data_IF_057483677747
#
_entry.id   IF_057483677747
#
_cell.length_a   1.000
_cell.length_b   1.000
_cell.length_c   1.000
_cell.angle_alpha   90.00
_cell.angle_beta   90.00
_cell.angle_gamma   90.00
#
_symmetry.space_group_name_H-M   'P 1'
#
loop_
_entity.id
_entity.type
_entity.pdbx_description
1 polymer ?
#
# COMPACT_ATOMS: atom_id res chain seq x y z
N UNK A 1 -37.50 5.06 0.14
CA UNK A 1 -38.00 4.65 1.40
C UNK A 1 -37.37 4.89 2.49
N UNK A 2 -36.02 4.63 2.82
CA UNK A 2 -35.25 4.43 4.48
C UNK A 2 -35.60 6.22 4.20
N UNK A 3 -35.54 7.14 3.50
CA UNK A 3 -36.03 8.89 4.15
C UNK A 3 -36.93 9.24 4.36
N UNK A 4 -38.12 8.39 3.67
CA UNK A 4 -39.76 8.40 3.85
C UNK A 4 -39.95 8.12 5.17
N UNK A 5 -39.31 6.86 5.61
CA UNK A 5 -39.66 6.08 7.28
C UNK A 5 -39.11 7.04 7.77
N UNK A 6 -37.34 7.74 7.78
CA UNK A 6 -37.07 8.94 8.55
C UNK A 6 -37.76 10.05 9.07
N UNK A 7 -38.32 10.38 7.75
CA UNK A 7 -39.59 11.75 8.16
C UNK A 7 -40.57 11.29 8.59
N UNK A 8 -41.32 10.07 8.48
CA UNK A 8 -42.64 9.53 9.72
C UNK A 8 -41.98 9.29 10.87
N UNK A 9 -41.28 8.55 10.94
CA UNK A 9 -40.53 8.11 12.25
C UNK A 9 -40.61 9.44 13.15
N UNK A 10 -39.91 10.81 12.73
CA UNK A 10 -39.84 11.78 13.53
C UNK A 10 -40.56 12.75 13.99
N UNK A 11 -41.38 12.77 12.70
CA UNK A 11 -42.83 13.62 12.80
C UNK A 11 -43.69 13.45 13.42
N UNK A 12 -44.68 14.18 14.65
CA UNK A 12 -45.55 13.76 15.04
C UNK A 12 -47.57 14.47 14.71
N UNK A 13 -47.21 15.08 13.42
CA UNK A 13 -48.36 15.95 12.79
C UNK A 13 -48.43 14.95 11.17
N UNK A 14 -49.68 15.00 10.89
CA UNK A 14 -49.80 14.60 9.42
C UNK A 14 -48.65 15.06 8.42
N UNK A 15 -48.66 14.80 6.97
CA UNK A 15 -47.61 14.96 6.25
C UNK A 15 -48.55 14.79 4.60
N UNK A 16 -48.25 15.38 3.61
CA UNK A 16 -49.16 15.78 2.33
C UNK A 16 -48.58 14.19 1.62
N UNK A 17 -48.65 13.07 0.95
CA UNK A 17 -48.12 12.26 0.28
C UNK A 17 -47.30 12.88 -0.81
N UNK A 18 -47.09 13.78 -1.20
CA UNK A 18 -46.54 14.63 -2.30
C UNK A 18 -45.30 15.25 -1.67
N UNK A 19 -45.36 15.52 -0.13
CA UNK A 19 -43.89 15.95 0.56
C UNK A 19 -42.91 14.12 1.02
N UNK A 20 -43.36 13.03 0.55
CA UNK A 20 -42.69 12.11 0.99
C UNK A 20 -41.87 11.50 -0.15
N UNK A 21 -41.63 12.57 -1.01
CA UNK A 21 -40.99 11.92 -2.33
C UNK A 21 -39.55 12.86 -2.29
N UNK A 22 -38.93 11.93 -3.28
CA UNK A 22 -37.70 11.96 -4.14
C UNK A 22 -37.28 11.52 -5.01
N UNK A 23 -36.70 12.11 -6.11
CA UNK A 23 -36.40 11.49 -7.64
C UNK A 23 -36.52 9.99 -8.17
N UNK A 24 -36.38 9.49 -7.19
CA UNK A 24 -35.98 7.92 -7.22
C UNK A 24 -37.66 7.00 -6.86
N UNK A 25 -38.24 7.62 -6.07
CA UNK A 25 -39.28 6.74 -6.06
C UNK A 25 -40.60 7.06 -5.93
N UNK A 26 -41.91 7.36 -6.86
CA UNK A 26 -43.18 8.32 -6.14
C UNK A 26 -43.35 7.94 -4.86
N UNK A 27 -44.03 9.17 -4.81
CA UNK A 27 -44.28 9.39 -3.50
C UNK A 27 -45.52 8.29 -2.81
N UNK A 28 -46.63 8.22 -3.83
CA UNK A 28 -47.76 6.74 -3.69
C UNK A 28 -47.06 5.59 -3.53
N UNK A 29 -46.26 5.41 -3.68
CA UNK A 29 -45.08 4.05 -3.58
C UNK A 29 -44.69 3.89 -2.34
N UNK A 30 -43.99 4.85 -1.81
CA UNK A 30 -43.19 5.46 -0.42
C UNK A 30 -44.44 5.33 0.79
N UNK A 31 -45.67 5.87 -0.12
CA UNK A 31 -46.64 5.97 1.23
C UNK A 31 -47.74 4.42 1.48
N UNK A 32 -47.98 4.20 -0.16
CA UNK A 32 -48.26 2.52 0.51
C UNK A 32 -47.61 1.51 0.93
N UNK A 33 -46.18 1.27 0.86
CA UNK A 33 -44.99 1.01 2.02
C UNK A 33 -45.38 1.34 3.16
N UNK A 34 -45.11 2.40 3.94
CA UNK A 34 -45.03 2.77 4.81
C UNK A 34 -46.61 2.55 5.77
N UNK A 35 -47.73 2.14 4.98
CA UNK A 35 -49.19 2.27 5.59
C UNK A 35 -49.03 0.76 5.69
N UNK A 36 -48.72 -0.14 4.72
CA UNK A 36 -48.27 -1.76 4.88
C UNK A 36 -47.20 -2.00 6.17
N UNK A 37 -46.59 -1.20 6.49
CA UNK A 37 -45.43 -1.07 7.71
C UNK A 37 -46.19 -0.71 9.03
N UNK A 38 -47.47 -0.22 8.63
CA UNK A 38 -48.02 0.27 9.96
C UNK A 38 -47.88 1.78 10.66
N UNK A 39 -46.80 2.26 9.65
CA UNK A 39 -46.49 3.89 10.49
C UNK A 39 -46.96 5.11 9.76
N UNK A 40 -48.03 4.40 8.96
CA UNK A 40 -49.26 5.56 8.42
C UNK A 40 -50.18 5.39 8.26
N UNK A 41 -51.56 5.88 7.61
CA UNK A 41 -52.57 5.66 7.58
C UNK A 41 -52.93 6.46 6.38
N UNK A 42 -53.98 6.47 5.06
CA UNK A 42 -54.17 6.89 4.27
C UNK A 42 -55.50 7.74 4.52
N UNK A 43 -55.85 9.16 4.65
CA UNK A 43 -56.57 10.05 4.20
C UNK A 43 -56.95 10.57 2.62
N UNK A 44 -57.35 10.04 2.06
CA UNK A 44 -57.35 10.65 0.43
C UNK A 44 -55.84 11.04 0.27
N UNK A 45 -55.13 12.22 0.00
CA UNK A 45 -53.99 12.66 -0.27
C UNK A 45 -53.44 13.09 0.68
N UNK A 46 -53.74 13.07 1.93
CA UNK A 46 -53.06 13.27 3.30
C UNK A 46 -52.52 11.60 3.93
N UNK A 47 -51.35 11.23 4.40
CA UNK A 47 -50.58 10.85 5.09
C UNK A 47 -50.63 11.18 6.99
N UNK A 48 -51.78 10.00 7.49
CA UNK A 48 -51.52 10.49 8.85
C UNK A 48 -50.61 9.46 9.70
N UNK A 49 -49.90 9.84 10.90
CA UNK A 49 -48.71 8.73 11.21
C UNK A 49 -49.60 8.03 12.18
N UNK A 50 -49.08 6.74 12.17
CA UNK A 50 -49.80 5.57 13.04
C UNK A 50 -49.60 5.98 14.13
N UNK A 51 -49.70 4.53 15.67
CA UNK A 51 -49.81 4.62 16.71
C UNK A 51 -48.35 4.96 17.01
N UNK A 52 -48.27 5.53 18.08
CA UNK A 52 -46.72 6.48 18.37
C UNK A 52 -45.52 5.12 18.80
N UNK A 53 -46.09 3.83 19.37
CA UNK A 53 -46.12 3.08 19.77
C UNK A 53 -44.78 2.22 18.81
N UNK A 54 -45.54 1.79 17.13
CA UNK A 54 -44.20 1.55 15.96
C UNK A 54 -43.54 2.77 15.71
N UNK A 55 -43.81 3.91 16.00
CA UNK A 55 -42.94 5.08 14.97
C UNK A 55 -41.60 5.08 16.10
N UNK A 56 -42.19 4.91 17.85
CA UNK A 56 -40.73 4.66 18.35
C UNK A 56 -39.87 3.55 18.16
N UNK A 57 -40.79 2.10 17.98
CA UNK A 57 -40.16 1.19 17.62
C UNK A 57 -38.80 1.06 16.38
N UNK A 58 -39.90 1.67 15.40
CA UNK A 58 -38.85 1.60 14.41
C UNK A 58 -38.01 3.12 13.95
N UNK A 59 -38.03 3.98 14.83
CA UNK A 59 -36.95 4.91 15.71
C UNK A 59 -35.46 4.24 16.40
N UNK A 60 -35.91 3.46 16.82
CA UNK A 60 -34.84 2.44 18.11
C UNK A 60 -34.21 1.82 16.74
N UNK A 61 -35.05 1.31 16.10
CA UNK A 61 -34.47 0.06 15.08
C UNK A 61 -33.77 0.74 13.77
N UNK A 62 -33.94 2.25 13.28
CA UNK A 62 -33.12 3.13 12.69
C UNK A 62 -31.88 3.09 13.26
N UNK A 63 -31.94 4.10 14.70
CA UNK A 63 -30.92 4.21 15.51
C UNK A 63 -29.91 2.96 15.47
N UNK A 64 -30.33 1.84 15.71
CA UNK A 64 -29.31 0.67 16.11
C UNK A 64 -28.82 0.47 14.73
N UNK A 65 -29.27 -0.08 13.61
CA UNK A 65 -29.13 0.42 12.77
C UNK A 65 -28.09 1.10 11.81
N UNK A 66 -28.08 2.41 11.99
CA UNK A 66 -27.23 3.64 11.88
C UNK A 66 -25.51 3.29 12.87
N UNK A 67 -25.74 3.21 14.19
CA UNK A 67 -24.55 3.05 15.54
C UNK A 67 -23.78 1.50 14.73
N UNK A 68 -24.48 0.61 13.97
CA UNK A 68 -23.91 -0.72 13.57
C UNK A 68 -23.38 -0.21 12.42
N UNK A 69 -23.93 0.84 11.63
CA UNK A 69 -23.18 0.81 10.37
C UNK A 69 -21.94 1.63 10.64
N UNK A 70 -22.09 3.02 11.64
CA UNK A 70 -21.14 3.53 11.73
C UNK A 70 -19.86 2.90 12.52
N UNK A 71 -20.42 1.62 13.17
CA UNK A 71 -19.05 1.00 14.32
C UNK A 71 -18.67 -0.03 12.78
N UNK A 72 -19.33 -0.33 12.30
CA UNK A 72 -18.39 -1.06 11.06
C UNK A 72 -17.60 -0.42 10.24
N UNK A 73 -17.96 0.66 9.87
CA UNK A 73 -16.74 1.69 9.25
C UNK A 73 -15.51 1.98 10.38
N UNK A 74 -15.89 2.37 11.61
CA UNK A 74 -14.92 2.51 12.11
C UNK A 74 -14.13 1.34 12.27
N UNK A 75 -14.61 -0.15 12.62
CA UNK A 75 -13.83 -1.19 12.96
C UNK A 75 -12.83 -1.00 11.13
N UNK A 76 -13.76 -1.00 9.77
CA UNK A 76 -12.79 -0.68 8.84
C UNK A 76 -11.68 -0.27 8.70
N UNK A 77 -11.91 1.17 8.93
CA UNK A 77 -11.01 2.04 9.37
C UNK A 77 -9.88 1.77 10.03
N UNK A 78 -10.15 1.27 11.08
CA UNK A 78 -9.19 0.72 12.27
C UNK A 78 -7.77 -0.36 11.77
N UNK A 79 -8.75 -1.72 10.66
CA UNK A 79 -8.38 -2.30 10.47
C UNK A 79 -7.38 -2.37 9.68
N UNK A 80 -7.44 -1.20 8.35
CA UNK A 80 -7.03 -0.40 7.57
C UNK A 80 -5.84 0.42 8.03
N UNK A 81 -5.69 0.84 9.16
CA UNK A 81 -4.80 1.94 9.54
C UNK A 81 -4.14 0.65 10.53
N UNK A 82 -4.18 -0.31 11.38
CA UNK A 82 -3.59 -1.78 11.37
C UNK A 82 -2.95 -2.41 10.38
N UNK A 83 -2.95 -2.28 9.28
CA UNK A 83 -2.81 -2.70 8.13
C UNK A 83 -1.73 -2.30 7.74
N UNK A 84 -1.35 -0.85 7.42
CA UNK A 84 -1.02 0.02 7.37
C UNK A 84 0.24 0.10 8.11
N UNK A 85 0.12 -0.04 9.07
CA UNK A 85 1.35 0.22 10.48
C UNK A 85 1.93 -0.94 10.31
N UNK A 86 1.41 -2.27 10.29
CA UNK A 86 2.08 -3.64 9.86
C UNK A 86 2.99 -4.06 8.44
N UNK A 87 2.80 -2.82 7.70
CA UNK A 87 3.33 -3.36 6.05
C UNK A 87 4.18 -2.24 5.66
N UNK A 88 4.35 -0.94 6.93
CA UNK A 88 4.83 0.02 6.53
C UNK A 88 6.36 0.43 7.06
N UNK A 89 7.06 0.63 6.86
CA UNK A 89 8.41 0.76 7.01
C UNK A 89 8.30 2.61 7.96
N UNK A 90 8.30 2.68 8.95
CA UNK A 90 7.85 3.93 9.95
C UNK A 90 9.00 4.61 9.63
N UNK A 91 10.22 4.54 9.48
CA UNK A 91 11.22 5.45 9.02
C UNK A 91 11.47 6.25 7.53
N UNK A 92 11.14 5.08 6.29
CA UNK A 92 11.05 5.45 5.34
C UNK A 92 9.24 5.27 4.58
N UNK A 93 8.66 4.98 5.01
CA UNK A 93 7.12 5.27 4.65
C UNK A 93 6.81 4.38 3.11
N UNK A 94 7.83 3.33 3.32
CA UNK A 94 8.00 2.26 2.18
C UNK A 94 7.30 1.10 2.78
N UNK A 95 6.75 0.15 1.82
CA UNK A 95 7.18 -1.04 2.30
C UNK A 95 7.96 -1.56 3.28
N UNK A 96 7.60 -2.73 4.01
CA UNK A 96 8.91 -2.85 4.98
C UNK A 96 8.94 -4.59 4.43
N UNK A 97 9.97 -5.37 4.93
CA UNK A 97 10.51 -6.67 4.36
C UNK A 97 9.45 -7.65 4.74
N UNK A 98 8.04 -7.41 5.48
CA UNK A 98 6.88 -8.15 5.86
C UNK A 98 6.09 -8.01 4.71
N UNK A 99 5.90 -6.87 3.86
CA UNK A 99 5.10 -6.73 3.10
C UNK A 99 5.61 -7.35 1.47
N UNK A 100 7.17 -7.09 1.53
CA UNK A 100 8.14 -7.54 0.15
C UNK A 100 7.74 -8.84 0.07
N UNK A 101 7.71 -9.62 0.81
CA UNK A 101 7.84 -11.28 0.97
C UNK A 101 6.68 -11.68 0.46
N UNK A 102 5.10 -11.25 1.34
CA UNK A 102 3.82 -10.94 0.67
C UNK A 102 3.71 -10.82 -0.57
N UNK A 103 4.37 -9.86 -1.26
CA UNK A 103 4.00 -8.82 -2.29
C UNK A 103 4.46 -10.00 -3.52
N UNK A 104 5.81 -10.47 -2.91
CA UNK A 104 6.59 -11.13 -3.64
C UNK A 104 6.13 -12.95 -4.38
N UNK A 105 5.51 -13.20 -3.09
CA UNK A 105 4.30 -14.67 -3.13
C UNK A 105 3.46 -14.71 -4.16
N UNK A 106 2.69 -13.52 -4.02
CA UNK A 106 1.77 -13.22 -4.50
C UNK A 106 2.28 -12.79 -6.23
N UNK A 107 3.39 -12.51 -7.02
CA UNK A 107 3.46 -12.29 -7.63
C UNK A 107 3.97 -13.87 -8.57
N UNK A 108 4.63 -14.29 -7.62
CA UNK A 108 4.95 -15.55 -7.67
C UNK A 108 4.06 -16.62 -8.48
N UNK A 109 3.15 -17.02 -7.51
CA UNK A 109 1.75 -17.26 -7.97
C UNK A 109 1.04 -16.75 -9.29
N UNK A 110 0.80 -16.01 -9.64
CA UNK A 110 0.41 -15.13 -10.81
C UNK A 110 1.11 -14.98 -11.92
N UNK A 111 2.42 -14.89 -11.92
CA UNK A 111 3.52 -15.47 -13.39
C UNK A 111 4.30 -16.83 -13.01
N UNK A 112 3.57 -18.08 -13.08
CA UNK A 112 4.18 -19.09 -12.39
C UNK A 112 4.00 -19.90 -13.78
N UNK A 113 5.05 -20.31 -14.84
CA UNK A 113 5.37 -20.52 -15.97
C UNK A 113 5.05 -19.49 -17.20
N UNK A 114 4.92 -18.50 -17.38
CA UNK A 114 4.46 -17.68 -18.03
C UNK A 114 5.41 -16.30 -18.39
N UNK A 115 5.95 -15.53 -17.41
CA UNK A 115 6.73 -14.59 -17.45
C UNK A 115 7.59 -14.58 -16.57
N UNK A 116 8.82 -13.51 -16.95
CA UNK A 116 10.25 -13.56 -15.88
C UNK A 116 9.79 -12.44 -14.48
N UNK A 117 10.45 -13.06 -13.67
CA UNK A 117 9.96 -12.00 -12.57
C UNK A 117 11.56 -11.61 -12.16
N UNK A 118 11.85 -10.67 -11.67
CA UNK A 118 13.07 -10.45 -11.63
C UNK A 118 13.12 -9.24 -10.01
N UNK A 119 14.43 -9.59 -9.21
CA UNK A 119 14.48 -8.75 -8.03
C UNK A 119 15.64 -7.95 -8.37
N UNK A 120 15.74 -6.48 -7.47
CA UNK A 120 17.56 -5.88 -7.28
C UNK A 120 17.21 -5.95 -5.60
N UNK A 121 17.88 -6.05 -5.45
CA UNK A 121 18.52 -5.37 -3.85
C UNK A 121 19.80 -4.65 -3.76
N UNK A 122 19.28 -3.79 -3.10
CA UNK A 122 20.58 -2.56 -3.20
C UNK A 122 21.13 -2.24 -2.08
N UNK A 123 21.69 -1.74 -1.22
CA UNK A 123 22.84 -1.31 -0.43
C UNK A 123 23.20 -0.09 -0.47
N UNK A 124 23.72 0.90 0.46
CA UNK A 124 24.13 2.21 0.56
C UNK A 124 25.27 1.47 0.71
N UNK A 125 26.38 2.08 0.11
CA UNK A 125 27.82 1.39 0.43
C UNK A 125 28.95 2.56 1.63
N UNK A 126 29.41 1.96 2.26
CA UNK A 126 29.93 2.28 3.64
C UNK A 126 29.36 3.29 4.53
N UNK A 127 27.85 2.96 4.39
CA UNK A 127 26.71 3.88 5.07
C UNK A 127 27.01 3.76 6.64
N UNK A 128 27.78 2.74 7.28
CA UNK A 128 27.72 3.02 8.81
C UNK A 128 28.83 3.60 8.93
N UNK A 129 29.98 3.94 8.24
CA UNK A 129 31.17 5.08 8.17
C UNK A 129 30.41 6.59 7.93
N UNK A 130 29.40 6.55 7.40
CA UNK A 130 28.46 7.64 7.30
C UNK A 130 28.14 8.35 8.80
N UNK A 131 27.35 6.95 9.14
CA UNK A 131 26.45 7.44 10.51
C UNK A 131 27.35 7.56 11.30
N UNK A 132 28.50 6.61 11.76
CA UNK A 132 29.61 6.97 12.89
C UNK A 132 30.52 8.24 12.48
N UNK A 133 30.39 9.44 11.09
CA UNK A 133 30.78 10.41 11.25
C UNK A 133 29.69 11.39 11.45
N UNK A 134 28.55 11.07 11.27
CA UNK A 134 27.48 12.14 11.06
C UNK A 134 26.57 12.05 12.19
N UNK A 135 26.73 10.98 12.68
CA UNK A 135 25.34 10.64 14.02
C UNK A 135 24.24 9.67 13.15
N UNK A 136 23.45 9.04 13.48
CA UNK A 136 22.31 8.17 13.61
C UNK A 136 21.28 8.90 13.10
N UNK A 137 20.99 9.86 13.50
CA UNK A 137 19.58 10.96 13.10
C UNK A 137 20.26 11.28 11.59
N UNK A 138 21.71 11.37 11.31
CA UNK A 138 21.79 12.40 9.76
C UNK A 138 21.74 11.51 8.78
N UNK A 139 21.49 9.89 9.66
CA UNK A 139 21.60 8.94 8.07
C UNK A 139 20.15 8.27 8.43
N UNK A 140 19.07 8.44 9.66
CA UNK A 140 18.09 8.67 9.05
C UNK A 140 17.46 9.36 8.19
N UNK A 141 17.91 10.84 7.95
CA UNK A 141 17.67 11.57 6.76
C UNK A 141 17.82 11.26 5.34
N UNK A 142 19.07 10.98 5.55
CA UNK A 142 19.49 10.32 4.11
C UNK A 142 18.84 9.20 3.76
N UNK A 143 18.40 8.43 4.48
CA UNK A 143 17.27 7.36 4.18
C UNK A 143 16.25 7.39 4.05
N UNK A 144 15.62 8.88 4.57
CA UNK A 144 14.26 9.21 3.49
C UNK A 144 14.83 10.31 2.61
N UNK A 145 15.86 10.68 2.31
CA UNK A 145 15.89 10.83 0.85
C UNK A 145 16.04 10.09 -0.31
N UNK A 146 17.23 9.03 0.02
CA UNK A 146 16.92 7.71 -0.68
C UNK A 146 15.76 7.41 -1.29
N UNK A 147 14.74 6.93 0.09
CA UNK A 147 13.79 6.01 0.50
C UNK A 147 12.57 7.07 -0.92
N UNK A 148 12.91 8.43 -1.19
CA UNK A 148 11.48 9.18 -1.75
C UNK A 148 12.60 9.18 -3.34
N UNK A 149 14.15 9.25 -3.63
CA UNK A 149 14.24 9.10 -4.60
C UNK A 149 14.04 7.76 -5.54
N UNK A 150 14.11 6.63 -4.98
CA UNK A 150 13.82 5.39 -4.87
C UNK A 150 11.82 5.52 -5.89
N UNK A 151 11.35 5.95 -4.53
CA UNK A 151 10.08 5.96 -4.89
C UNK A 151 9.61 6.78 -6.07
N UNK A 152 10.17 7.99 -6.06
CA UNK A 152 9.55 8.94 -7.35
C UNK A 152 9.97 8.23 -8.52
N UNK A 153 11.50 7.19 -8.79
CA UNK A 153 11.57 6.64 -9.47
C UNK A 153 10.63 5.37 -9.92
N UNK A 154 10.15 4.64 -8.75
CA UNK A 154 9.83 3.34 -9.43
C UNK A 154 8.38 3.78 -9.66
N UNK A 155 6.90 5.03 -8.84
CA UNK A 155 6.14 5.25 -9.50
C UNK A 155 5.47 5.18 -10.87
N UNK A 156 6.66 5.32 -11.87
CA UNK A 156 6.79 5.37 -13.35
C UNK A 156 6.76 3.86 -14.19
N UNK A 157 6.76 2.80 -13.41
CA UNK A 157 7.22 1.57 -13.71
C UNK A 157 6.62 0.64 -12.98
N UNK A 158 5.90 -0.72 -13.84
CA UNK A 158 5.22 -1.20 -12.96
C UNK A 158 6.20 -2.51 -11.55
N UNK A 159 6.61 -1.68 -10.87
CA UNK A 159 7.74 -1.93 -10.01
C UNK A 159 6.87 -1.52 -8.81
N UNK A 160 7.47 -2.47 -7.51
CA UNK A 160 7.06 -2.80 -6.09
C UNK A 160 8.55 -2.38 -5.63
N UNK A 161 8.55 -1.55 -4.47
CA UNK A 161 9.78 -1.62 -3.60
C UNK A 161 9.28 -1.44 -2.11
N UNK A 162 10.54 -1.81 -1.35
CA UNK A 162 10.50 -1.82 -0.10
C UNK A 162 11.90 -1.37 0.61
N UNK A 163 11.89 -1.15 1.87
CA UNK A 163 12.79 -0.98 2.68
C UNK A 163 13.02 -2.31 3.29
N UNK A 164 14.45 -2.84 3.00
CA UNK A 164 14.76 -4.45 3.15
C UNK A 164 14.71 -4.49 4.57
N UNK A 165 15.85 -4.06 5.11
CA UNK A 165 16.50 -3.96 5.67
C UNK A 165 17.47 -3.00 6.50
N UNK A 166 17.67 -2.46 7.33
CA UNK A 166 18.61 -1.54 7.61
C UNK A 166 18.37 -0.10 6.57
N UNK A 167 19.94 -0.42 5.31
CA UNK A 167 20.60 0.51 4.84
C UNK A 167 20.15 -0.37 3.55
N UNK A 168 19.67 -1.28 3.53
CA UNK A 168 18.88 -2.24 2.13
C UNK A 168 17.68 -1.85 1.05
N UNK A 169 17.25 -1.76 0.67
CA UNK A 169 16.14 -1.38 -0.38
C UNK A 169 16.14 -2.71 -0.89
N UNK A 170 14.97 -2.83 -1.84
CA UNK A 170 14.37 -4.26 -2.48
C UNK A 170 13.49 -3.44 -3.34
N UNK A 171 13.40 -4.03 -4.79
CA UNK A 171 12.87 -4.02 -5.78
C UNK A 171 12.42 -4.85 -6.34
N UNK A 172 11.31 -5.20 -6.98
CA UNK A 172 10.25 -6.20 -7.60
C UNK A 172 9.50 -6.05 -8.85
N UNK A 173 9.91 -7.02 -9.99
CA UNK A 173 9.40 -5.74 -11.19
C UNK A 173 9.38 -7.28 -11.78
N UNK A 174 7.78 -7.60 -11.91
CA UNK A 174 6.64 -8.27 -12.57
C UNK A 174 7.54 -8.37 -14.10
N UNK A 175 7.06 -9.24 -14.58
CA UNK A 175 7.21 -9.21 -16.41
C UNK A 175 8.56 -8.94 -16.99
N UNK A 176 9.67 -8.60 -16.10
CA UNK A 176 10.75 -7.77 -16.30
C UNK A 176 11.93 -9.05 -16.58
N UNK A 177 12.80 -9.13 -17.72
CA UNK A 177 13.56 -9.41 -18.20
C UNK A 177 15.09 -9.33 -17.54
N UNK A 178 16.10 -9.76 -17.50
CA UNK A 178 17.57 -9.42 -17.09
C UNK A 178 17.96 -7.84 -17.46
N UNK A 179 17.87 -8.24 -18.72
CA UNK A 179 18.36 -7.23 -19.15
C UNK A 179 17.66 -5.76 -18.97
N UNK A 180 16.50 -5.71 -19.05
CA UNK A 180 15.39 -4.65 -18.35
C UNK A 180 15.69 -4.53 -16.98
N UNK A 181 15.86 -5.70 -16.09
CA UNK A 181 16.01 -5.16 -14.78
C UNK A 181 17.30 -4.59 -14.50
N UNK A 182 18.47 -4.98 -15.24
CA UNK A 182 19.55 -4.55 -14.99
C UNK A 182 19.35 -3.03 -15.33
N UNK A 183 19.28 -2.04 -16.26
CA UNK A 183 19.12 -1.21 -17.01
C UNK A 183 17.87 -0.46 -15.94
N UNK A 184 17.37 -1.05 -15.68
CA UNK A 184 16.39 -0.38 -13.93
C UNK A 184 17.51 0.16 -12.89
N UNK A 185 18.33 -1.36 -12.53
CA UNK A 185 19.21 -1.25 -11.49
C UNK A 185 20.20 0.20 -11.69
N UNK A 186 20.55 0.28 -13.07
CA UNK A 186 21.92 0.87 -13.07
C UNK A 186 21.36 2.73 -13.33
N UNK A 187 19.63 2.76 -13.15
CA UNK A 187 19.38 4.21 -13.54
C UNK A 187 19.17 4.46 -12.05
N UNK A 188 18.60 3.34 -10.72
CA UNK A 188 18.63 3.57 -9.76
C UNK A 188 20.04 3.87 -9.38
N UNK A 189 21.02 3.45 -9.47
CA UNK A 189 22.37 3.76 -9.16
C UNK A 189 22.91 5.07 -9.67
N UNK A 190 22.77 5.49 -10.63
CA UNK A 190 22.97 6.70 -11.70
C UNK A 190 21.98 7.57 -10.58
N UNK A 191 20.95 7.46 -10.21
CA UNK A 191 20.17 8.30 -9.60
C UNK A 191 20.50 8.70 -8.16
N UNK A 192 20.84 7.78 -7.50
CA UNK A 192 21.44 7.86 -6.02
C UNK A 192 22.71 8.87 -6.13
N UNK A 193 23.24 8.36 -7.01
CA UNK A 193 24.27 9.69 -6.90
C UNK A 193 24.01 10.95 -7.46
N UNK A 194 23.20 11.31 -8.05
CA UNK A 194 22.76 12.50 -8.26
C UNK A 194 22.19 13.45 -7.11
N UNK A 195 22.19 12.55 -5.84
CA UNK A 195 21.26 13.28 -4.57
C UNK A 195 22.77 14.19 -3.93
N UNK A 196 24.11 13.85 -4.55
CA UNK A 196 25.42 14.25 -4.45
C UNK A 196 25.66 14.36 -2.86
N UNK A 197 25.09 13.10 -2.06
CA UNK A 197 25.04 13.29 -0.52
C UNK A 197 26.54 13.21 -0.41
N UNK A 198 27.25 13.84 0.20
CA UNK A 198 28.95 14.09 0.14
C UNK A 198 29.07 12.83 1.67
N UNK A 199 30.13 12.25 1.52
CA UNK A 199 30.75 11.28 2.63
C UNK A 199 31.37 12.37 3.37
N UNK A 200 31.16 13.18 3.41
CA UNK A 200 32.58 14.35 3.65
C UNK A 200 32.60 14.51 5.67
N UNK A 201 33.30 14.30 6.15
CA UNK A 201 33.95 14.23 7.40
C UNK A 201 35.55 14.58 7.44
N UNK A 202 36.20 15.35 8.25
CA UNK A 202 37.14 15.40 8.65
C UNK A 202 38.22 14.44 9.04
N UNK A 203 37.78 13.43 9.29
CA UNK A 203 38.21 12.14 10.02
C UNK A 203 38.39 10.83 9.06
N UNK A 204 37.33 10.95 7.93
CA UNK A 204 37.19 10.16 6.95
C UNK A 204 37.49 10.14 5.75
N UNK A 205 38.71 10.11 5.12
CA UNK A 205 39.33 10.18 3.82
C UNK A 205 39.24 9.20 2.68
N UNK A 206 39.64 8.89 1.51
CA UNK A 206 40.07 7.71 0.80
C UNK A 206 38.88 6.94 0.38
N UNK A 207 38.00 7.70 0.61
CA UNK A 207 36.35 6.26 -0.24
C UNK A 207 36.96 6.43 -1.82
N UNK A 208 37.02 5.57 -2.62
CA UNK A 208 36.65 5.51 -4.04
C UNK A 208 35.49 6.47 -4.38
N UNK A 209 34.36 7.06 -4.02
CA UNK A 209 33.50 7.93 -4.33
C UNK A 209 33.63 9.57 -3.47
N UNK A 210 33.07 10.60 -3.79
CA UNK A 210 32.82 11.49 -3.22
C UNK A 210 31.83 11.67 -2.51
N UNK A 211 30.80 10.79 -2.80
CA UNK A 211 29.24 10.87 -2.89
C UNK A 211 28.80 9.46 -2.17
N UNK A 212 27.40 9.32 -1.56
CA UNK A 212 26.91 7.74 -1.59
C UNK A 212 26.69 7.29 -2.64
N UNK A 213 26.96 6.10 -2.69
CA UNK A 213 26.82 5.09 -3.89
C UNK A 213 26.11 4.05 -3.31
N UNK A 214 25.42 3.07 -4.55
CA UNK A 214 24.72 2.39 -4.14
C UNK A 214 25.36 0.50 -4.80
N UNK A 215 25.78 -0.05 -4.40
CA UNK A 215 26.01 -1.57 -4.66
C UNK A 215 24.08 -2.28 -4.67
N UNK A 216 24.59 -2.85 -6.05
CA UNK A 216 23.35 -3.59 -6.35
C UNK A 216 23.57 -5.01 -6.54
N UNK A 217 22.59 -6.21 -6.26
CA UNK A 217 21.97 -7.25 -6.44
C UNK A 217 21.26 -7.73 -7.36
N UNK A 218 21.50 -7.92 -8.57
CA UNK A 218 19.98 -8.40 -9.34
C UNK A 218 20.19 -9.68 -9.63
N UNK A 219 18.66 -10.73 -9.32
CA UNK A 219 18.45 -11.64 -10.04
C UNK A 219 16.74 -11.65 -10.62
N UNK A 220 17.18 -12.52 -11.96
CA UNK A 220 15.90 -13.27 -12.67
C UNK A 220 15.69 -14.59 -12.46
N UNK A 221 14.63 -15.20 -12.75
CA UNK A 221 13.81 -16.33 -12.86
C UNK A 221 12.46 -16.45 -13.66
N UNK A 222 12.36 -17.08 -14.56
CA UNK A 222 10.63 -17.92 -14.71
C UNK A 222 10.11 -18.72 -13.41
N UNK A 223 9.65 -18.10 -12.83
CA UNK A 223 8.82 -18.96 -11.82
C UNK A 223 8.76 -20.34 -12.27
N UNK A 224 8.75 -21.30 -11.61
CA UNK A 224 8.49 -22.82 -11.75
C UNK A 224 7.99 -23.13 -10.51
N UNK A 225 7.41 -24.50 -11.05
CA UNK A 225 7.42 -25.12 -9.14
C UNK A 225 9.20 -25.80 -8.90
N UNK A 226 10.17 -25.90 -9.26
CA UNK A 226 11.08 -26.27 -8.79
C UNK A 226 11.50 -25.17 -8.11
N UNK A 227 11.31 -23.98 -8.57
CA UNK A 227 12.39 -23.12 -7.70
C UNK A 227 11.24 -22.45 -6.89
N UNK A 228 11.83 -21.87 -5.53
CA UNK A 228 11.02 -20.97 -4.59
C UNK A 228 11.33 -19.62 -4.82
N UNK A 229 11.02 -18.84 -4.01
CA UNK A 229 11.05 -17.19 -4.12
C UNK A 229 12.14 -17.11 -3.03
N UNK A 230 12.39 -17.98 -2.15
CA UNK A 230 13.47 -17.96 -1.40
C UNK A 230 14.89 -18.35 -2.36
N UNK A 231 15.28 -19.32 -3.63
CA UNK A 231 16.11 -19.36 -4.24
C UNK A 231 16.44 -17.43 -4.86
N UNK A 232 15.29 -17.33 -5.46
CA UNK A 232 15.48 -16.20 -6.16
C UNK A 232 15.99 -14.67 -5.09
N UNK A 233 15.68 -14.62 -4.04
CA UNK A 233 15.96 -13.73 -3.21
C UNK A 233 17.78 -14.42 -2.41
N UNK A 234 17.90 -15.42 -2.36
CA UNK A 234 19.43 -15.99 -2.18
C UNK A 234 20.54 -15.51 -3.27
N UNK A 235 19.82 -15.57 -4.51
CA UNK A 235 20.75 -15.27 -6.00
C UNK A 235 21.07 -13.66 -5.64
N UNK A 236 19.65 -13.21 -5.58
CA UNK A 236 19.85 -11.41 -5.35
C UNK A 236 20.67 -11.25 -4.66
N UNK A 237 20.95 -11.67 -3.28
CA UNK A 237 21.56 -11.69 -2.48
C UNK A 237 23.19 -11.45 -2.38
N UNK A 238 23.48 -13.23 -3.23
CA UNK A 238 24.93 -13.18 -3.45
C UNK A 238 25.29 -12.50 -4.42
N UNK A 239 24.42 -12.20 -5.64
CA UNK A 239 24.79 -10.96 -6.49
C UNK A 239 25.41 -9.17 -5.88
N UNK A 240 24.42 -9.04 -4.84
CA UNK A 240 24.68 -7.87 -3.63
C UNK A 240 25.78 -8.20 -3.09
N UNK A 241 26.29 -9.43 -2.23
CA UNK A 241 27.78 -9.45 -1.98
C UNK A 241 28.58 -9.31 -2.54
N UNK A 242 28.58 -9.76 -4.05
CA UNK A 242 29.72 -9.86 -5.01
C UNK A 242 29.72 -8.49 -5.35
N UNK A 243 28.86 -7.73 -5.75
CA UNK A 243 29.26 -6.06 -6.09
C UNK A 243 29.92 -5.32 -4.67
N UNK A 244 29.43 -5.68 -3.73
CA UNK A 244 30.33 -5.55 -2.31
C UNK A 244 31.78 -5.81 -2.45
N UNK A 245 31.71 -6.84 -2.51
CA UNK A 245 33.43 -7.38 -2.42
C UNK A 245 33.82 -6.85 -3.71
N UNK A 246 33.46 -6.50 -4.66
CA UNK A 246 33.87 -6.05 -6.59
C UNK A 246 33.95 -4.65 -5.82
N UNK A 247 34.84 -3.48 -5.06
CA UNK A 247 34.77 -2.97 -5.20
C UNK A 247 33.66 -1.69 -4.86
N UNK A 248 32.34 -2.12 -4.71
CA UNK A 248 31.19 -1.10 -4.43
C UNK A 248 30.72 -0.40 -5.89
N UNK A 249 29.32 0.15 -5.97
CA UNK A 249 28.94 0.88 -6.39
C UNK A 249 29.05 0.68 -8.10
N UNK A 250 28.12 -0.47 -8.17
CA UNK A 250 27.90 -1.52 -9.10
C UNK A 250 26.99 -2.74 -9.43
N UNK A 251 26.88 -3.22 -10.11
CA UNK A 251 25.71 -3.64 -10.78
C UNK A 251 25.87 -5.50 -10.64
N UNK A 252 25.86 -6.55 -10.00
CA UNK A 252 26.18 -8.05 -10.39
C UNK A 252 24.69 -8.49 -10.76
N UNK A 253 25.05 -9.20 -11.70
CA UNK A 253 23.65 -9.94 -12.51
C UNK A 253 23.74 -12.23 -11.90
N UNK A 254 23.24 -12.58 -11.23
CA UNK A 254 22.78 -13.97 -11.24
C UNK A 254 21.23 -14.43 -11.73
N UNK A 255 21.75 -15.22 -12.47
CA UNK A 255 20.54 -15.91 -12.67
C UNK A 255 20.09 -17.37 -12.01
N UNK A 256 18.44 -17.54 -12.41
CA UNK A 256 17.94 -18.71 -11.32
C UNK A 256 17.40 -19.90 -12.19
N UNK A 257 18.00 -20.94 -12.48
CA UNK A 257 17.47 -21.53 -13.59
C UNK A 257 17.87 -22.87 -12.80
N UNK A 258 16.05 -24.31 -13.07
CA UNK A 258 16.31 -25.40 -12.33
C UNK A 258 17.38 -25.85 -13.10
N UNK A 259 18.17 -26.64 -12.96
CA UNK A 259 18.55 -27.46 -13.51
C UNK A 259 18.64 -28.69 -14.28
#
# INVERSE_FOLDING_TARGET
>A
LALALQQVVGREESITIESLSQRELPSAIAAYKLESMGLVELEGNQVRTSCQLYRIYFRQQLQEEQEMYLRMLQLEQQNQEIQRLYNIDELTQLPNRHYFNQYLAAEWQQNTGVQPLSIILCNVDYFRFYNDAHGDLAGDVVLKQIARAIRNWVNHKNAFVARYRGDEFAVILPQTDTKAATRIADNLREGIKTLEIAYAHPRFSGFPSKVLTFSLGVATTVPNPEISTGMLIAAAQAALSESKLLERDRITVKFVDSD
#
